data_IF_070704052002
#
_entry.id   IF_070704052002
#
_cell.length_a   1.000
_cell.length_b   1.000
_cell.length_c   1.000
_cell.angle_alpha   90.00
_cell.angle_beta   90.00
_cell.angle_gamma   90.00
#
_symmetry.space_group_name_H-M   'P 1'
#
loop_
_entity.id
_entity.type
_entity.pdbx_description
1 polymer ?
#
# COMPACT_ATOMS: atom_id res chain seq x y z
N UNK A 1 -2.09 5.85 -22.26
CA UNK A 1 -0.87 6.05 -22.95
C UNK A 1 0.18 6.96 -22.64
N UNK A 2 1.23 6.36 -21.57
CA UNK A 2 1.98 7.40 -21.01
C UNK A 2 3.40 7.54 -21.72
N UNK A 3 3.85 8.45 -22.18
CA UNK A 3 5.15 8.60 -22.94
C UNK A 3 6.11 8.80 -22.02
N UNK A 4 7.02 7.77 -21.65
CA UNK A 4 8.30 8.89 -20.81
C UNK A 4 9.52 9.05 -22.15
N UNK A 5 9.67 10.48 -22.68
CA UNK A 5 10.82 10.53 -23.55
C UNK A 5 12.07 10.44 -22.65
N UNK A 6 13.07 9.59 -22.83
CA UNK A 6 14.09 9.24 -22.33
C UNK A 6 14.81 10.06 -23.59
N UNK A 7 15.53 10.93 -23.04
CA UNK A 7 16.39 11.80 -24.45
C UNK A 7 17.93 11.48 -24.32
N UNK A 8 18.69 10.26 -25.22
CA UNK A 8 19.83 9.80 -24.96
C UNK A 8 20.37 10.81 -25.93
N UNK A 9 21.74 11.59 -25.45
CA UNK A 9 22.87 12.29 -26.33
C UNK A 9 23.10 12.03 -27.57
N UNK A 10 22.34 11.06 -28.13
CA UNK A 10 22.28 10.51 -29.89
C UNK A 10 21.91 10.85 -30.66
N UNK A 11 20.70 11.76 -30.68
CA UNK A 11 19.25 12.55 -31.24
C UNK A 11 18.28 11.77 -31.66
N UNK A 12 18.46 10.07 -31.56
CA UNK A 12 17.28 9.37 -31.64
C UNK A 12 16.57 9.23 -30.03
N UNK A 13 15.02 9.74 -30.75
CA UNK A 13 13.89 9.88 -29.57
C UNK A 13 13.69 8.14 -29.23
N UNK A 14 14.16 7.73 -28.51
CA UNK A 14 14.07 6.03 -28.14
C UNK A 14 12.63 6.21 -27.05
N UNK A 15 11.11 6.11 -27.90
CA UNK A 15 10.41 5.54 -26.96
C UNK A 15 10.35 4.02 -26.53
N UNK A 16 10.92 4.27 -25.31
CA UNK A 16 10.78 3.08 -24.24
C UNK A 16 9.42 2.51 -23.94
N UNK A 17 8.36 1.56 -24.77
CA UNK A 17 7.46 1.28 -24.41
C UNK A 17 7.58 -0.01 -23.48
N UNK A 18 7.74 0.23 -22.21
CA UNK A 18 7.35 -0.82 -21.15
C UNK A 18 6.33 -1.49 -21.35
N UNK A 19 6.45 -2.61 -21.69
CA UNK A 19 5.41 -3.82 -21.62
C UNK A 19 4.21 -3.76 -20.35
N UNK A 20 3.54 -3.54 -20.44
CA UNK A 20 2.01 -3.75 -19.68
C UNK A 20 2.30 -4.93 -18.82
N UNK A 21 2.54 -4.65 -17.29
CA UNK A 21 2.45 -5.89 -16.76
C UNK A 21 0.86 -6.53 -16.58
N UNK A 22 0.75 -7.52 -17.15
CA UNK A 22 -0.86 -7.82 -17.42
C UNK A 22 -1.08 -8.72 -15.96
N UNK A 23 -1.57 -8.37 -15.26
CA UNK A 23 -2.18 -8.65 -14.03
C UNK A 23 -3.72 -9.13 -13.93
N UNK A 24 -4.08 -9.39 -14.78
CA UNK A 24 -5.36 -10.17 -15.17
C UNK A 24 -5.55 -11.62 -13.94
N UNK A 25 -6.76 -11.40 -13.46
CA UNK A 25 -6.62 -12.48 -12.36
C UNK A 25 -6.34 -12.52 -11.24
N UNK A 26 -5.23 -11.17 -10.87
CA UNK A 26 -4.35 -11.04 -9.73
C UNK A 26 -5.29 -10.17 -9.05
N UNK A 27 -5.48 -10.94 -7.69
CA UNK A 27 -6.63 -10.50 -6.75
C UNK A 27 -5.61 -9.60 -5.03
N UNK A 28 -5.15 -8.42 -5.59
CA UNK A 28 -4.60 -7.70 -4.53
C UNK A 28 -5.26 -6.76 -3.57
N UNK A 29 -5.51 -7.42 -2.35
CA UNK A 29 -6.05 -6.53 -0.96
C UNK A 29 -4.95 -5.34 -0.97
N UNK A 30 -5.75 -4.26 -0.73
CA UNK A 30 -4.70 -2.78 -0.80
C UNK A 30 -5.37 -2.52 0.29
N UNK A 31 -4.45 -2.01 1.22
CA UNK A 31 -4.63 -1.24 2.18
C UNK A 31 -3.93 -0.05 2.89
N UNK A 32 -4.50 0.83 3.05
CA UNK A 32 -4.39 2.47 2.97
C UNK A 32 -4.40 3.19 4.62
N UNK A 33 -3.29 3.38 4.91
CA UNK A 33 -3.29 3.54 6.47
C UNK A 33 -3.59 5.22 6.50
N UNK A 34 -3.59 5.92 7.33
CA UNK A 34 -3.41 7.56 7.80
C UNK A 34 -2.15 8.04 7.50
N UNK A 35 -2.13 8.97 6.19
CA UNK A 35 -0.89 9.91 6.23
C UNK A 35 -1.08 10.54 5.25
N UNK A 36 -0.50 11.56 5.08
CA UNK A 36 -0.79 12.74 3.91
C UNK A 36 -0.48 11.74 2.37
N UNK A 37 0.54 10.82 2.56
CA UNK A 37 1.26 10.19 1.25
C UNK A 37 -0.53 8.92 0.81
N UNK A 38 -1.28 9.10 1.54
CA UNK A 38 -2.38 8.34 1.19
C UNK A 38 -3.54 8.48 -0.26
N UNK A 39 -3.04 10.08 -0.65
CA UNK A 39 -2.60 10.75 -1.77
C UNK A 39 -2.33 9.97 -3.21
N UNK A 40 -1.39 9.58 -2.96
CA UNK A 40 -0.76 8.52 -3.87
C UNK A 40 -1.48 7.80 -4.17
N UNK A 41 -1.91 6.66 -2.96
CA UNK A 41 -2.80 5.24 -2.81
C UNK A 41 -3.46 5.38 -4.29
N UNK A 42 -4.08 6.29 -4.58
CA UNK A 42 -5.14 6.81 -5.67
C UNK A 42 -4.62 6.05 -6.73
N UNK A 43 -3.50 6.54 -7.24
CA UNK A 43 -2.70 6.86 -8.58
C UNK A 43 -1.88 5.07 -8.52
N UNK A 44 -2.00 4.42 -7.10
CA UNK A 44 -1.26 3.14 -7.44
C UNK A 44 -2.45 2.13 -7.52
N UNK A 45 -3.54 2.59 -7.21
CA UNK A 45 -4.63 1.87 -7.24
C UNK A 45 -4.91 1.88 -9.07
N UNK A 46 -4.93 2.68 -9.21
CA UNK A 46 -5.66 3.09 -10.63
C UNK A 46 -3.97 2.77 -11.97
N UNK A 47 -3.27 2.65 -11.67
CA UNK A 47 -2.39 1.71 -12.08
C UNK A 47 -2.43 0.21 -11.66
N UNK A 48 -2.48 -0.29 -11.19
CA UNK A 48 -3.46 -1.68 -10.78
C UNK A 48 -4.70 -2.10 -11.24
N UNK A 49 -5.19 -1.29 -11.86
CA UNK A 49 -6.61 -1.50 -12.39
C UNK A 49 -6.42 -1.23 -13.73
N UNK A 50 -5.74 -0.48 -14.07
CA UNK A 50 -5.49 -0.30 -15.56
C UNK A 50 -4.65 -1.46 -16.44
N UNK A 51 -4.06 -2.13 -15.52
CA UNK A 51 -3.47 -3.57 -16.15
C UNK A 51 -4.09 -5.11 -15.26
N UNK A 52 -5.45 -4.68 -15.20
CA UNK A 52 -6.44 -5.84 -15.19
C UNK A 52 -6.25 -6.24 -13.64
N UNK A 53 -5.53 -5.94 -12.74
CA UNK A 53 -6.13 -6.32 -11.49
C UNK A 53 -7.41 -6.63 -10.73
N UNK A 54 -8.18 -7.22 -10.32
CA UNK A 54 -9.14 -7.01 -9.38
C UNK A 54 -8.41 -6.51 -7.90
N UNK A 55 -9.37 -5.53 -7.45
CA UNK A 55 -8.62 -4.59 -6.13
C UNK A 55 -10.01 -4.93 -5.59
N UNK A 56 -9.75 -4.88 -4.25
CA UNK A 56 -10.33 -5.11 -2.82
C UNK A 56 -9.49 -3.84 -1.89
N UNK A 57 -10.23 -2.84 -0.53
CA UNK A 57 -9.61 -2.38 -0.34
C UNK A 57 -10.28 -1.69 1.06
N UNK A 58 -9.14 -2.22 1.86
CA UNK A 58 -8.94 -1.95 3.64
C UNK A 58 -8.38 -0.49 3.56
N UNK A 59 -9.30 0.70 4.19
CA UNK A 59 -9.16 1.87 4.60
C UNK A 59 -9.53 2.04 6.48
N UNK A 60 -8.32 2.54 6.73
CA UNK A 60 -8.42 2.80 8.39
C UNK A 60 -8.75 3.50 8.74
N UNK A 61 -9.24 3.67 10.04
CA UNK A 61 -9.39 4.81 10.35
C UNK A 61 -8.96 6.10 9.95
N UNK A 62 -8.11 6.03 10.42
CA UNK A 62 -7.04 7.26 10.58
C UNK A 62 -6.78 7.80 8.45
N UNK A 63 -7.14 6.84 8.00
CA UNK A 63 -6.77 7.09 6.55
C UNK A 63 -8.23 7.72 5.90
N UNK A 64 -9.12 7.79 5.98
CA UNK A 64 -10.09 8.62 6.05
C UNK A 64 -10.01 10.05 6.18
N UNK A 65 -9.26 10.69 7.05
CA UNK A 65 -8.90 11.82 6.64
C UNK A 65 -8.46 12.20 5.95
N UNK A 66 -7.53 11.54 5.17
CA UNK A 66 -6.78 12.00 4.33
C UNK A 66 -7.38 11.40 2.54
N UNK A 67 -8.07 10.34 2.72
CA UNK A 67 -8.76 9.97 1.43
C UNK A 67 -10.48 9.60 1.53
N UNK A 68 -11.35 9.60 0.91
CA UNK A 68 -12.76 8.90 0.96
C UNK A 68 -12.53 7.66 0.44
N UNK A 69 -13.68 6.99 1.03
CA UNK A 69 -14.10 5.46 0.79
C UNK A 69 -14.66 5.77 -0.51
N UNK A 70 -15.50 7.37 -0.94
CA UNK A 70 -15.76 7.30 -2.09
C UNK A 70 -14.93 7.77 -3.23
N UNK A 71 -13.61 8.49 -2.90
CA UNK A 71 -12.59 8.27 -4.15
C UNK A 71 -12.36 6.98 -4.53
N UNK A 72 -12.39 6.06 -3.41
CA UNK A 72 -11.30 5.09 -3.48
C UNK A 72 -12.35 3.73 -4.03
N UNK A 73 -13.21 3.74 -3.76
CA UNK A 73 -14.03 2.98 -4.90
C UNK A 73 -14.34 3.15 -6.21
N UNK A 74 -14.47 4.69 -6.33
CA UNK A 74 -15.01 4.77 -7.68
C UNK A 74 -13.59 4.46 -8.63
N UNK A 75 -11.65 4.71 -8.10
CA UNK A 75 -10.80 4.17 -8.81
C UNK A 75 -10.49 2.26 -8.74
N UNK A 76 -11.00 2.07 -7.44
CA UNK A 76 -10.80 0.46 -7.71
C UNK A 76 -11.92 -0.64 -8.11
N UNK A 77 -13.35 0.73 -8.35
CA UNK A 77 -14.13 -0.32 -8.87
C UNK A 77 -14.71 -1.32 -8.08
N UNK A 78 -14.51 -1.41 -6.75
CA UNK A 78 -14.60 -2.06 -5.77
C UNK A 78 -14.70 -1.63 -4.58
N UNK A 79 -15.60 -3.06 -3.77
CA UNK A 79 -15.75 -2.63 -2.00
C UNK A 79 -14.80 -2.13 -1.51
N UNK A 80 -14.81 -1.15 -0.66
CA UNK A 80 -13.86 -0.68 0.84
C UNK A 80 -14.13 -1.49 2.00
N UNK A 81 -13.71 -1.46 2.31
CA UNK A 81 -13.69 -2.30 4.14
C UNK A 81 -13.08 -1.41 4.87
N UNK A 82 -13.62 -1.18 5.93
CA UNK A 82 -13.23 0.01 7.12
C UNK A 82 -13.14 -0.40 8.18
N UNK A 83 -13.94 -0.90 8.72
CA UNK A 83 -14.69 -1.95 10.17
C UNK A 83 -14.85 -3.12 10.36
N UNK A 84 -13.79 -3.74 11.32
CA UNK A 84 -14.48 -4.71 11.61
C UNK A 84 -15.25 -5.46 11.93
N UNK A 85 -16.09 -4.79 12.33
CA UNK A 85 -17.81 -5.02 13.03
C UNK A 85 -18.87 -4.10 11.84
N UNK A 86 -18.85 -4.60 10.58
CA UNK A 86 -19.90 -3.98 10.18
C UNK A 86 -21.56 -4.95 10.27
N UNK A 87 -22.46 -4.53 10.92
CA UNK A 87 -23.26 -5.52 10.78
C UNK A 87 -24.14 -5.41 9.22
N UNK A 88 -23.86 -4.94 8.78
CA UNK A 88 -24.85 -5.56 7.14
C UNK A 88 -24.20 -7.03 6.40
N UNK A 89 -22.96 -6.90 7.08
CA UNK A 89 -22.34 -8.25 6.30
C UNK A 89 -21.96 -9.83 7.65
N UNK A 90 -23.32 -9.68 8.40
CA UNK A 90 -23.11 -10.91 9.37
C UNK A 90 -22.87 -11.83 9.10
N UNK A 91 -22.93 -12.47 7.71
CA UNK A 91 -22.94 -13.39 7.58
C UNK A 91 -21.56 -14.40 6.89
N UNK A 92 -20.61 -13.41 6.47
CA UNK A 92 -19.26 -14.11 6.64
C UNK A 92 -18.39 -13.10 7.55
N UNK A 93 -17.43 -13.81 7.95
CA UNK A 93 -16.12 -13.23 8.48
C UNK A 93 -15.24 -12.35 7.76
N UNK A 94 -15.38 -11.36 7.46
CA UNK A 94 -14.83 -10.29 6.65
C UNK A 94 -13.35 -10.28 6.36
N UNK A 95 -12.97 -10.51 7.31
CA UNK A 95 -11.57 -10.58 7.96
C UNK A 95 -10.95 -12.21 6.90
N UNK A 96 -11.96 -13.42 7.25
CA UNK A 96 -11.61 -14.23 6.71
C UNK A 96 -11.30 -14.46 5.41
N UNK A 97 -12.36 -14.23 4.96
CA UNK A 97 -13.06 -14.30 3.28
C UNK A 97 -11.90 -13.07 2.73
N UNK A 98 -11.50 -11.83 3.04
CA UNK A 98 -10.16 -11.36 2.16
C UNK A 98 -9.13 -11.43 2.47
N UNK A 99 -8.35 -12.08 3.94
CA UNK A 99 -7.56 -13.01 3.76
C UNK A 99 -6.95 -14.15 2.64
N UNK A 100 -8.59 -14.67 2.63
CA UNK A 100 -8.04 -16.19 1.54
C UNK A 100 -8.49 -15.53 0.02
N UNK A 101 -9.44 -14.02 -0.22
CA UNK A 101 -9.31 -14.12 -1.48
C UNK A 101 -8.29 -13.47 -2.02
N UNK A 102 -7.04 -12.85 -1.38
CA UNK A 102 -6.14 -11.90 -1.74
C UNK A 102 -5.15 -13.27 -2.47
N UNK A 103 -4.64 -13.23 -3.05
CA UNK A 103 -2.82 -13.12 -3.78
C UNK A 103 -2.06 -12.53 -3.03
N UNK A 104 -2.44 -11.27 -2.93
CA UNK A 104 -1.12 -10.42 -2.37
C UNK A 104 -1.64 -9.33 -1.61
N UNK A 105 -1.16 -8.69 -0.44
CA UNK A 105 -1.41 -7.63 0.21
C UNK A 105 -0.43 -6.39 0.32
N UNK A 106 -0.71 -5.57 -0.26
CA UNK A 106 0.00 -4.49 -0.45
C UNK A 106 -0.54 -2.98 0.61
N UNK A 107 0.33 -2.83 1.44
CA UNK A 107 -0.43 -1.97 3.06
C UNK A 107 1.02 -0.77 1.89
N UNK A 108 0.06 0.46 1.38
CA UNK A 108 0.43 2.04 1.18
C UNK A 108 -0.24 3.11 1.39
N UNK A 109 -0.17 3.83 2.26
CA UNK A 109 1.33 4.16 2.82
C UNK A 109 1.24 3.28 4.11
N UNK A 110 2.44 2.34 4.20
CA UNK A 110 2.29 1.97 5.95
C UNK A 110 3.41 2.77 7.23
N UNK A 111 2.47 3.31 7.73
CA UNK A 111 2.86 3.98 8.87
C UNK A 111 3.63 3.53 10.18
N UNK A 112 4.57 4.09 10.88
CA UNK A 112 5.16 3.76 11.99
C UNK A 112 4.08 3.07 12.75
N UNK A 113 3.04 3.61 12.93
CA UNK A 113 1.73 2.92 14.03
C UNK A 113 1.84 1.19 13.08
N UNK A 114 1.64 1.06 11.95
CA UNK A 114 0.51 0.03 11.36
C UNK A 114 2.04 -0.47 11.54
N UNK A 115 3.40 -0.39 11.22
CA UNK A 115 4.43 -1.36 11.38
C UNK A 115 4.75 -2.13 12.38
N UNK A 116 4.41 -1.12 13.49
CA UNK A 116 4.22 -1.49 14.86
C UNK A 116 3.44 -2.43 15.35
N UNK A 117 2.44 -2.50 15.17
CA UNK A 117 1.19 -3.14 15.40
C UNK A 117 1.42 -4.47 14.68
N UNK A 118 1.98 -4.63 13.97
CA UNK A 118 2.03 -5.81 12.80
C UNK A 118 3.33 -6.23 13.33
N UNK A 119 4.47 -5.82 13.93
CA UNK A 119 5.07 -6.45 14.20
C UNK A 119 4.78 -7.12 15.90
N UNK A 120 4.03 -6.66 16.41
CA UNK A 120 3.45 -7.59 17.64
C UNK A 120 2.93 -8.33 17.59
N UNK A 121 2.19 -8.62 16.34
CA UNK A 121 0.78 -9.11 16.02
C UNK A 121 -0.48 -8.68 16.30
N UNK A 122 -0.47 -7.19 16.64
CA UNK A 122 -1.65 -7.22 16.92
C UNK A 122 -3.22 -7.23 16.31
N UNK A 123 -4.32 -7.54 16.54
CA UNK A 123 -5.58 -7.81 15.57
C UNK A 123 -6.39 -6.38 16.16
N UNK A 124 -5.99 -5.16 16.31
CA UNK A 124 -7.02 -4.32 16.85
C UNK A 124 -8.03 -3.86 16.29
N UNK A 125 -7.70 -3.87 14.75
CA UNK A 125 -8.46 -3.41 13.50
C UNK A 125 -8.06 -4.37 12.44
N UNK A 126 -9.23 -4.26 11.15
CA UNK A 126 -9.47 -4.66 10.44
C UNK A 126 -8.51 -5.46 9.46
N UNK A 127 -7.49 -3.97 9.49
CA UNK A 127 -6.07 -4.34 8.54
C UNK A 127 -5.19 -5.22 9.43
N UNK A 128 -5.32 -5.35 10.45
CA UNK A 128 -3.81 -6.11 11.02
C UNK A 128 -4.68 -7.84 11.41
N UNK A 129 -5.80 -7.49 11.63
CA UNK A 129 -6.81 -8.83 11.72
C UNK A 129 -6.80 -9.27 10.69
N UNK A 130 -6.31 -8.91 9.17
CA UNK A 130 -6.64 -9.38 7.96
C UNK A 130 -5.48 -10.04 7.23
N UNK A 131 -4.10 -9.12 7.59
CA UNK A 131 -3.11 -9.41 7.56
C UNK A 131 -2.63 -10.57 8.55
N UNK A 132 -2.77 -10.84 9.95
CA UNK A 132 -2.32 -11.98 10.58
C UNK A 132 -3.07 -12.86 10.21
N UNK A 133 -4.18 -13.07 9.91
CA UNK A 133 -5.10 -14.31 9.48
C UNK A 133 -4.73 -14.50 8.02
N UNK A 134 -3.89 -13.94 7.55
CA UNK A 134 -3.15 -14.32 5.95
C UNK A 134 -1.93 -14.81 6.09
N UNK A 135 -1.87 -16.00 4.95
CA UNK A 135 -0.66 -16.72 4.36
C UNK A 135 0.20 -16.11 3.30
N UNK A 136 -0.49 -15.23 2.61
CA UNK A 136 -0.08 -14.20 1.19
C UNK A 136 1.01 -13.42 1.47
N UNK A 137 1.89 -13.16 0.70
CA UNK A 137 2.95 -12.08 0.82
C UNK A 137 2.66 -10.49 0.70
N UNK A 138 3.03 -9.99 1.68
CA UNK A 138 2.71 -8.58 2.60
C UNK A 138 3.89 -7.43 1.74
N UNK A 139 3.97 -7.03 1.07
CA UNK A 139 4.42 -5.66 0.52
C UNK A 139 3.75 -4.39 1.19
N UNK A 140 4.87 -3.65 2.13
CA UNK A 140 4.65 -2.71 2.99
C UNK A 140 5.31 -1.39 2.55
N UNK A 141 4.98 -0.24 2.01
CA UNK A 141 5.51 0.99 1.34
C UNK A 141 5.61 1.83 2.19
N UNK A 142 6.69 2.25 2.95
CA UNK A 142 6.76 3.22 4.91
C UNK A 142 6.83 4.54 4.43
N UNK A 143 5.81 4.96 5.18
CA UNK A 143 5.50 6.81 5.09
C UNK A 143 5.38 7.40 6.60
N UNK A 144 6.61 8.17 6.88
CA UNK A 144 6.74 8.48 7.88
C UNK A 144 8.08 9.67 7.81
N UNK A 145 7.89 10.68 8.64
CA UNK A 145 9.08 11.45 8.75
C UNK A 145 10.55 10.88 9.34
N UNK A 146 11.00 11.71 9.07
CA UNK A 146 13.31 11.48 9.08
C UNK A 146 12.74 11.04 10.54
N UNK A 147 12.31 11.41 11.76
CA UNK A 147 12.55 10.92 13.05
C UNK A 147 12.23 9.50 13.37
N UNK A 148 11.15 9.60 13.09
CA UNK A 148 10.07 8.48 12.78
C UNK A 148 10.63 7.54 12.44
N UNK A 149 11.18 7.56 11.39
CA UNK A 149 11.96 6.57 10.48
C UNK A 149 13.14 6.13 11.09
N UNK A 150 13.99 6.85 12.10
CA UNK A 150 15.16 6.38 12.52
C UNK A 150 15.47 5.78 13.25
N UNK A 151 14.03 6.51 14.02
CA UNK A 151 13.62 5.79 15.83
C UNK A 151 14.14 4.14 15.89
N UNK A 152 14.84 3.83 16.93
CA UNK A 152 15.37 2.69 17.50
C UNK A 152 14.11 1.63 17.04
N UNK A 153 12.81 2.12 17.88
CA UNK A 153 11.55 0.84 17.96
C UNK A 153 11.38 0.75 16.32
N UNK A 154 11.14 1.80 15.43
CA UNK A 154 10.99 1.72 14.09
C UNK A 154 11.97 0.29 13.29
N UNK A 155 13.25 0.74 13.95
CA UNK A 155 14.08 0.01 13.11
C UNK A 155 13.95 -1.63 13.65
N UNK A 156 13.86 -1.61 14.76
CA UNK A 156 13.58 -2.97 15.11
C UNK A 156 12.39 -3.53 14.76
N UNK A 157 11.25 -2.87 14.71
CA UNK A 157 10.34 -3.51 14.01
C UNK A 157 10.08 -4.01 12.74
N UNK A 158 11.20 -3.22 11.90
CA UNK A 158 11.37 -3.61 10.56
C UNK A 158 12.23 -4.65 10.41
N UNK A 159 12.96 -5.07 10.91
CA UNK A 159 13.55 -6.07 11.83
C UNK A 159 12.68 -7.73 11.77
N UNK A 160 11.92 -7.43 12.34
CA UNK A 160 10.93 -8.21 12.71
C UNK A 160 10.35 -8.57 11.81
N UNK A 161 9.63 -7.44 10.92
CA UNK A 161 8.93 -8.09 9.87
C UNK A 161 9.40 -8.75 8.85
N UNK A 162 10.88 -8.32 8.59
CA UNK A 162 11.26 -8.71 7.78
C UNK A 162 11.66 -10.45 8.03
N UNK A 163 12.16 -11.21 9.73
CA UNK A 163 12.11 -12.41 9.56
C UNK A 163 10.61 -13.15 9.38
N UNK A 164 9.57 -12.55 9.60
CA UNK A 164 8.31 -13.03 8.97
C UNK A 164 7.90 -12.72 7.70
N UNK A 165 8.93 -12.49 6.60
CA UNK A 165 8.86 -12.62 5.35
C UNK A 165 8.04 -11.45 4.53
N UNK A 166 7.69 -10.15 5.30
CA UNK A 166 7.28 -8.89 4.98
C UNK A 166 8.37 -8.79 4.03
N UNK A 167 7.79 -7.53 2.33
CA UNK A 167 8.31 -6.96 1.99
C UNK A 167 8.23 -5.67 1.92
N UNK A 168 9.49 -4.91 1.95
CA UNK A 168 9.63 -3.53 2.06
C UNK A 168 9.87 -3.04 0.72
N UNK A 169 8.92 -1.76 0.34
CA UNK A 169 9.31 -1.14 -1.10
C UNK A 169 9.21 0.23 0.08
N UNK A 170 10.30 0.91 -0.80
CA UNK A 170 11.46 1.88 -0.11
C UNK A 170 11.06 2.00 1.38
N UNK A 171 11.41 3.00 2.42
CA UNK A 171 10.66 4.65 1.68
C UNK A 171 12.24 5.00 1.28
N UNK A 172 11.68 6.26 0.37
CA UNK A 172 13.03 6.90 -0.82
C UNK A 172 13.46 8.29 -0.04
N UNK A 173 14.81 8.76 0.14
CA UNK A 173 15.30 9.83 0.16
C UNK A 173 14.49 11.24 -0.54
N UNK A 174 14.21 12.61 0.25
CA UNK A 174 13.47 13.13 -0.39
C UNK A 174 12.08 14.14 0.60
N UNK A 175 11.70 15.81 -0.17
CA UNK A 175 11.42 16.29 0.83
C UNK A 175 10.33 15.77 1.20
N UNK A 176 9.23 16.03 2.04
CA UNK A 176 8.63 15.80 2.96
C UNK A 176 7.48 16.63 3.49
N UNK A 177 6.28 16.62 3.70
CA UNK A 177 5.30 17.33 3.71
C UNK A 177 5.59 18.24 5.00
N UNK A 178 6.09 17.57 6.14
CA UNK A 178 6.54 18.70 7.37
C UNK A 178 7.58 19.41 7.36
N UNK A 179 8.23 19.28 6.06
CA UNK A 179 9.49 20.22 5.69
C UNK A 179 10.30 19.66 5.59
N UNK A 180 11.05 18.33 6.50
CA UNK A 180 12.36 18.08 6.52
C UNK A 180 12.36 17.55 5.21
N UNK A 181 13.77 17.38 4.80
CA UNK A 181 14.84 16.29 4.15
C UNK A 181 15.43 15.00 4.36
N UNK A 182 14.73 13.89 4.12
CA UNK A 182 15.23 12.81 4.29
C UNK A 182 15.11 11.25 3.90
N UNK A 183 15.10 10.43 4.35
CA UNK A 183 14.57 8.98 4.28
C UNK A 183 13.67 8.82 5.32
N UNK A 184 12.27 8.36 4.28
CA UNK A 184 11.05 8.40 5.23
C UNK A 184 9.79 9.09 3.99
N UNK A 185 9.96 9.26 2.74
CA UNK A 185 9.20 9.49 2.13
C UNK A 185 8.38 8.26 1.06
N UNK A 186 7.05 8.26 1.21
CA UNK A 186 6.69 6.73 0.76
C UNK A 186 7.17 6.76 -0.74
N UNK A 187 7.66 5.50 -1.76
CA UNK A 187 8.21 5.33 -2.94
C UNK A 187 6.73 5.49 -3.48
N UNK A 188 7.61 6.19 -4.95
CA UNK A 188 6.19 6.63 -5.84
C UNK A 188 5.35 5.17 -6.32
N UNK A 189 4.32 5.70 -7.20
CA UNK A 189 2.88 4.73 -7.47
C UNK A 189 3.37 3.51 -8.62
N UNK A 190 4.52 4.15 -9.55
CA UNK A 190 5.16 3.50 -10.07
C UNK A 190 6.17 2.40 -9.70
N UNK A 191 7.08 2.95 -8.67
CA UNK A 191 7.86 1.72 -8.07
C UNK A 191 6.80 0.84 -6.99
N UNK A 192 5.73 0.78 -6.90
CA UNK A 192 5.33 0.15 -5.80
C UNK A 192 4.53 -0.58 -6.90
N UNK A 193 4.03 -0.42 -7.80
CA UNK A 193 3.33 -1.31 -8.80
C UNK A 193 4.01 -2.57 -9.81
N UNK A 194 5.60 -1.69 -9.94
CA UNK A 194 6.62 -2.41 -10.58
C UNK A 194 7.15 -3.51 -9.51
N UNK A 195 7.47 -3.63 -8.18
CA UNK A 195 7.40 -4.53 -7.50
C UNK A 195 6.53 -5.77 -6.98
#
# INVERSE_FOLDING_TARGET
YYWIINTCNCGFIGILIQPMKDLTTKKILFVICGGVSAYKSLETIRLFKKNNAEIKTILTKSAKEFVTPLSIASLSQGKVYDDLFNVENETEMDHIALSRWADVIVVAPATANTISKLSQGSSEDLASTVILASNKQVFLAPAMNVRMWEHPSTKDNLKILKSFGYKFIGPVTGDMACGEYGEGKMSDSYDIFNE
#
